data_IF_682678940241
#
_entry.id   IF_682678940241
#
_cell.length_a   1.000
_cell.length_b   1.000
_cell.length_c   1.000
_cell.angle_alpha   90.00
_cell.angle_beta   90.00
_cell.angle_gamma   90.00
#
_symmetry.space_group_name_H-M   'P 1'
#
loop_
_entity.id
_entity.type
_entity.pdbx_description
1 polymer ?
#
# COMPACT_ATOMS: atom_id res chain seq x y z
N UNK A 1 19.15 47.68 -81.03
CA UNK A 1 19.79 46.51 -81.12
C UNK A 1 20.02 45.26 -80.11
N UNK A 2 19.36 45.24 -78.94
CA UNK A 2 19.70 44.64 -77.86
C UNK A 2 18.75 43.58 -77.74
N UNK A 3 19.30 42.26 -77.60
CA UNK A 3 19.22 40.85 -77.46
C UNK A 3 18.37 40.50 -76.38
N UNK A 4 17.09 39.79 -76.04
CA UNK A 4 16.58 39.49 -75.25
C UNK A 4 16.53 38.15 -74.48
N UNK A 5 17.43 37.55 -73.69
CA UNK A 5 17.36 36.55 -73.57
C UNK A 5 16.86 36.04 -72.72
N UNK A 6 15.75 35.29 -72.72
CA UNK A 6 14.59 34.21 -72.51
C UNK A 6 15.26 33.22 -71.21
N UNK A 7 15.14 33.39 -70.03
CA UNK A 7 15.96 32.53 -68.95
C UNK A 7 14.54 31.91 -68.40
N UNK A 8 15.05 30.46 -69.07
CA UNK A 8 13.83 29.11 -68.62
C UNK A 8 13.62 28.98 -67.15
N UNK A 9 13.00 29.39 -66.43
CA UNK A 9 12.65 28.72 -65.01
C UNK A 9 12.10 27.52 -65.12
N UNK A 10 12.91 26.23 -65.02
CA UNK A 10 12.47 24.87 -64.41
C UNK A 10 12.08 24.83 -62.58
N UNK A 11 10.67 24.64 -62.76
CA UNK A 11 10.11 24.45 -61.50
C UNK A 11 9.91 23.02 -61.21
N UNK A 12 11.15 22.70 -60.60
CA UNK A 12 11.19 21.21 -59.94
C UNK A 12 9.71 20.70 -59.07
N UNK A 13 9.37 20.52 -59.45
CA UNK A 13 7.73 20.05 -58.17
C UNK A 13 8.90 18.80 -57.36
N UNK A 14 8.98 19.26 -56.17
CA UNK A 14 9.07 18.21 -55.09
C UNK A 14 7.76 17.26 -54.82
N UNK A 15 7.83 15.91 -55.35
CA UNK A 15 6.80 15.11 -54.97
C UNK A 15 7.32 14.67 -53.20
N UNK A 16 6.75 15.41 -52.35
CA UNK A 16 6.78 15.02 -50.96
C UNK A 16 5.88 13.60 -50.56
N UNK A 17 6.61 12.14 -51.29
CA UNK A 17 6.40 11.27 -50.87
C UNK A 17 5.26 11.02 -49.27
N UNK A 18 4.20 10.89 -49.29
CA UNK A 18 3.51 10.58 -47.96
C UNK A 18 4.03 9.22 -47.52
N UNK A 19 5.02 9.08 -46.65
CA UNK A 19 5.13 7.72 -46.11
C UNK A 19 3.94 7.72 -45.10
N UNK A 20 3.62 6.18 -45.38
CA UNK A 20 2.38 5.96 -44.35
C UNK A 20 2.92 6.00 -43.39
N UNK A 21 2.26 6.83 -42.44
CA UNK A 21 2.46 6.10 -40.65
C UNK A 21 2.47 4.76 -40.53
N UNK A 22 3.37 4.03 -40.18
CA UNK A 22 3.27 2.95 -39.92
C UNK A 22 2.37 2.65 -38.40
N UNK A 23 1.71 2.67 -38.06
CA UNK A 23 1.08 2.68 -36.09
C UNK A 23 1.95 1.90 -36.21
N UNK A 24 2.85 2.13 -34.81
CA UNK A 24 3.69 1.27 -33.57
C UNK A 24 2.88 0.37 -33.41
N UNK A 25 3.05 -1.15 -33.80
CA UNK A 25 3.00 -2.22 -33.31
C UNK A 25 2.45 -1.72 -31.68
N UNK A 26 1.54 -1.84 -30.99
CA UNK A 26 1.23 -1.59 -29.93
C UNK A 26 2.12 -2.00 -28.96
N UNK A 27 2.73 -1.85 -27.83
CA UNK A 27 3.79 -2.41 -26.95
C UNK A 27 2.81 -3.34 -26.59
N UNK A 28 3.07 -4.67 -26.05
CA UNK A 28 2.16 -5.75 -25.73
C UNK A 28 1.76 -4.94 -23.93
N UNK A 29 0.37 -5.01 -24.22
CA UNK A 29 -0.26 -4.16 -23.13
C UNK A 29 0.26 -4.60 -21.85
N UNK A 30 0.78 -4.64 -20.58
CA UNK A 30 1.00 -4.95 -19.20
C UNK A 30 -0.98 -4.90 -19.50
N UNK A 31 -1.49 -5.68 -19.24
CA UNK A 31 -2.88 -5.75 -18.89
C UNK A 31 -2.53 -5.80 -17.40
N UNK A 32 -2.24 -5.34 -16.69
CA UNK A 32 -2.52 -4.99 -15.21
C UNK A 32 -4.21 -5.57 -15.13
N UNK A 33 -4.40 -6.96 -15.72
CA UNK A 33 -5.37 -7.22 -15.33
C UNK A 33 -5.39 -7.43 -13.52
N UNK A 34 -6.63 -6.38 -12.77
CA UNK A 34 -6.17 -5.81 -11.44
C UNK A 34 -7.23 -7.19 -11.02
N UNK A 35 -6.32 -8.03 -10.17
CA UNK A 35 -6.93 -8.92 -9.52
C UNK A 35 -8.11 -8.28 -8.81
N UNK A 36 -9.17 -8.82 -8.62
CA UNK A 36 -10.55 -8.39 -7.96
C UNK A 36 -10.05 -8.21 -6.26
N UNK A 37 -10.09 -6.98 -6.26
CA UNK A 37 -9.78 -7.04 -4.51
C UNK A 37 -10.86 -7.84 -3.84
N UNK A 38 -10.44 -7.78 -2.58
CA UNK A 38 -11.62 -8.59 -1.45
C UNK A 38 -12.79 -7.52 -1.06
N UNK A 39 -14.29 -8.11 -0.39
CA UNK A 39 -14.95 -6.94 0.07
C UNK A 39 -15.18 -6.86 0.97
N UNK A 40 -15.11 -6.23 1.66
CA UNK A 40 -14.86 -5.45 3.41
C UNK A 40 -16.65 -4.55 3.04
N UNK A 41 -17.21 -4.41 4.22
CA UNK A 41 -18.10 -3.42 4.76
C UNK A 41 -17.79 -2.52 5.49
N UNK A 42 -17.92 -0.96 5.10
CA UNK A 42 -17.41 -0.13 5.53
C UNK A 42 -18.62 0.91 5.72
N UNK A 43 -18.67 1.57 6.96
CA UNK A 43 -20.07 2.10 7.06
C UNK A 43 -21.41 1.21 6.66
N UNK A 44 -21.42 0.22 6.18
CA UNK A 44 -22.53 -0.24 5.99
C UNK A 44 -22.63 -0.36 4.69
N UNK A 45 -21.84 -0.02 3.94
CA UNK A 45 -21.66 0.27 2.56
C UNK A 45 -20.61 -1.36 2.25
N UNK A 46 -20.85 -2.24 0.34
CA UNK A 46 -19.63 -2.54 0.43
C UNK A 46 -18.66 -1.90 -0.16
N UNK A 47 -17.70 -2.40 -0.01
CA UNK A 47 -16.47 -1.73 -0.71
C UNK A 47 -14.96 -2.70 -0.84
N UNK A 48 -14.36 -2.52 -1.42
CA UNK A 48 -13.38 -3.40 -2.34
C UNK A 48 -11.94 -3.02 -2.23
N UNK A 49 -11.07 -3.98 -1.32
CA UNK A 49 -9.20 -3.31 -1.33
C UNK A 49 -8.93 -3.42 -3.07
N UNK A 50 -8.22 -2.78 -2.72
CA UNK A 50 -7.06 -2.57 -4.49
C UNK A 50 -6.35 -3.65 -4.91
N UNK A 51 -6.07 -4.60 -4.48
CA UNK A 51 -6.14 -5.95 -4.39
C UNK A 51 -6.29 -7.08 -3.74
N UNK A 52 -5.47 -8.47 -4.32
CA UNK A 52 -5.35 -9.78 -3.05
C UNK A 52 -5.09 -9.01 -1.72
N UNK A 53 -5.51 -9.41 -0.59
CA UNK A 53 -4.65 -9.75 0.96
C UNK A 53 -3.20 -10.66 0.58
N UNK A 54 -2.19 -10.64 1.18
CA UNK A 54 -1.22 -11.64 1.13
C UNK A 54 -1.76 -12.71 1.92
N UNK A 55 -1.25 -14.13 1.78
CA UNK A 55 -1.73 -15.78 2.03
C UNK A 55 -0.67 -16.23 2.61
N UNK A 56 -1.06 -17.24 3.78
CA UNK A 56 -0.16 -17.51 4.86
C UNK A 56 0.69 -18.42 4.06
N UNK A 57 2.00 -18.15 4.46
CA UNK A 57 3.35 -19.05 3.41
C UNK A 57 3.92 -18.46 2.52
N UNK A 58 3.64 -17.54 1.94
CA UNK A 58 3.95 -16.16 1.37
C UNK A 58 4.82 -15.82 2.18
N UNK A 59 6.10 -15.08 1.19
CA UNK A 59 7.17 -14.11 1.77
C UNK A 59 6.88 -12.71 1.43
N UNK A 60 6.59 -12.54 3.13
CA UNK A 60 5.93 -10.89 3.27
C UNK A 60 7.28 -9.89 2.02
N UNK A 61 6.39 -9.41 0.97
CA UNK A 61 7.03 -8.23 -0.23
C UNK A 61 7.37 -7.51 0.59
N UNK A 62 8.79 -6.86 0.59
CA UNK A 62 9.31 -5.61 1.05
C UNK A 62 8.68 -4.30 1.22
N UNK A 63 8.59 -3.32 2.18
CA UNK A 63 8.01 -1.82 1.60
C UNK A 63 8.70 -1.16 2.30
N UNK A 64 7.94 0.75 1.90
CA UNK A 64 8.66 1.35 2.52
C UNK A 64 7.96 2.67 3.33
N UNK A 65 7.91 2.59 4.67
CA UNK A 65 7.23 3.68 5.47
C UNK A 65 8.35 4.69 5.63
N UNK A 66 6.94 5.25 6.68
CA UNK A 66 7.75 6.72 7.43
C UNK A 66 7.44 6.86 8.60
N UNK A 67 8.21 6.76 9.94
CA UNK A 67 7.86 6.90 11.17
C UNK A 67 7.64 7.86 11.84
N UNK A 68 7.34 8.32 12.87
CA UNK A 68 7.34 9.54 13.92
C UNK A 68 8.29 10.62 13.69
N UNK A 69 9.38 10.45 13.42
CA UNK A 69 10.55 11.02 13.03
C UNK A 69 10.90 11.45 11.75
N UNK A 70 9.86 11.10 10.50
CA UNK A 70 9.87 11.42 9.08
C UNK A 70 11.23 10.74 8.86
N UNK A 71 12.04 9.50 9.35
CA UNK A 71 12.84 8.80 8.65
C UNK A 71 11.85 7.68 8.20
N UNK A 72 12.95 6.94 6.99
CA UNK A 72 12.11 6.18 6.24
C UNK A 72 12.40 4.66 6.67
N UNK A 73 11.49 4.08 6.77
CA UNK A 73 11.60 2.72 7.32
C UNK A 73 11.14 1.27 6.68
N UNK A 74 11.76 0.60 6.24
CA UNK A 74 11.26 -0.47 5.58
C UNK A 74 10.90 -1.97 6.19
N UNK A 75 10.57 -3.09 6.00
CA UNK A 75 9.96 -4.07 6.29
C UNK A 75 11.65 -5.09 6.82
N UNK A 76 12.25 -4.96 5.67
CA UNK A 76 13.57 -5.47 5.96
C UNK A 76 14.53 -4.79 7.26
N UNK A 77 14.48 -3.61 7.95
CA UNK A 77 14.45 -3.14 8.83
C UNK A 77 14.49 -4.06 9.99
N UNK A 78 13.44 -4.77 10.09
CA UNK A 78 12.67 -5.73 11.82
C UNK A 78 13.56 -7.31 11.29
N UNK A 79 14.31 -7.43 9.96
CA UNK A 79 14.59 -8.78 9.47
C UNK A 79 15.15 -9.83 10.75
N UNK A 80 14.30 -11.07 11.24
CA UNK A 80 14.84 -12.16 12.04
C UNK A 80 14.03 -11.13 13.25
N UNK A 81 13.40 -10.89 13.62
CA UNK A 81 12.28 -10.49 13.96
C UNK A 81 10.67 -11.05 13.88
N UNK A 82 10.33 -11.76 14.98
CA UNK A 82 8.46 -12.00 14.54
C UNK A 82 7.83 -10.28 14.12
N UNK A 83 6.77 -10.34 13.12
CA UNK A 83 6.41 -8.98 12.82
C UNK A 83 4.63 -9.05 12.97
N UNK A 84 4.05 -8.51 14.00
CA UNK A 84 2.58 -7.87 13.64
C UNK A 84 1.94 -6.74 13.30
N UNK A 85 2.18 -6.89 11.94
CA UNK A 85 1.19 -5.65 11.02
C UNK A 85 -0.24 -5.36 11.16
N UNK A 86 -0.43 -4.42 12.29
CA UNK A 86 -1.86 -3.94 12.49
C UNK A 86 -1.95 -2.89 11.53
N UNK A 87 -3.22 -2.97 10.61
CA UNK A 87 -3.06 -2.39 9.85
C UNK A 87 -4.52 -1.68 9.91
N UNK A 88 -4.97 -0.32 9.46
CA UNK A 88 -5.92 0.16 9.48
C UNK A 88 -6.36 1.52 9.19
N UNK A 89 -7.54 2.08 8.98
CA UNK A 89 -8.22 2.83 8.03
C UNK A 89 -7.42 4.49 8.94
N UNK A 90 -7.65 4.89 10.01
CA UNK A 90 -6.94 5.76 10.69
C UNK A 90 -7.35 5.92 12.19
N UNK A 91 -6.20 6.13 12.72
CA UNK A 91 -6.33 6.17 14.46
C UNK A 91 -7.06 7.08 15.05
N UNK A 92 -7.83 8.01 14.16
CA UNK A 92 -8.73 8.79 14.30
C UNK A 92 -10.06 8.36 14.47
N UNK A 93 -10.12 7.02 14.06
CA UNK A 93 -11.59 6.82 14.70
C UNK A 93 -11.34 5.32 15.68
N UNK A 94 -12.74 5.02 16.32
CA UNK A 94 -12.75 4.60 17.92
C UNK A 94 -11.69 2.99 18.18
N UNK A 95 -12.39 2.18 16.95
CA UNK A 95 -12.02 1.12 16.33
C UNK A 95 -10.47 0.97 16.27
N UNK A 96 -10.32 1.63 15.58
CA UNK A 96 -8.70 2.26 15.38
C UNK A 96 -7.49 2.41 16.76
N UNK A 97 -8.03 3.41 17.17
CA UNK A 97 -7.32 3.86 18.34
C UNK A 97 -7.30 2.55 19.51
N UNK A 98 -8.25 1.56 19.62
CA UNK A 98 -8.58 0.62 20.63
C UNK A 98 -7.58 -0.27 20.13
N UNK A 99 -7.69 -0.97 18.84
CA UNK A 99 -6.75 -1.49 18.49
C UNK A 99 -5.44 -1.66 18.35
N UNK A 100 -4.66 -0.15 18.46
CA UNK A 100 -3.26 -0.23 18.64
C UNK A 100 -3.66 -0.36 20.10
N UNK A 101 -4.26 0.24 21.17
CA UNK A 101 -4.06 0.26 22.42
C UNK A 101 -3.85 -1.55 22.89
N UNK A 102 -4.33 -2.33 22.65
CA UNK A 102 -4.63 -3.64 22.62
C UNK A 102 -3.56 -4.50 22.37
N UNK A 103 -3.17 -3.97 21.18
CA UNK A 103 -1.76 -4.63 20.65
C UNK A 103 -0.49 -3.82 21.12
N UNK A 104 -0.52 -2.31 21.97
CA UNK A 104 0.43 -1.97 22.79
C UNK A 104 0.48 -3.12 24.18
N UNK A 105 -0.76 -3.23 24.92
CA UNK A 105 -0.64 -3.48 25.93
C UNK A 105 -0.25 -5.13 25.80
N UNK A 106 0.00 -5.88 25.15
CA UNK A 106 0.00 -7.78 24.83
C UNK A 106 1.19 -7.30 24.01
N UNK A 107 1.98 -6.55 23.56
CA UNK A 107 3.39 -6.38 22.46
C UNK A 107 4.70 -6.54 23.65
N UNK A 108 4.59 -6.08 25.14
CA UNK A 108 5.77 -6.29 25.90
C UNK A 108 6.02 -7.57 26.73
N UNK A 109 4.49 -8.58 26.04
CA UNK A 109 4.83 -9.98 26.43
C UNK A 109 5.36 -11.01 25.34
N UNK A 110 5.65 -10.80 24.11
CA UNK A 110 6.19 -11.08 23.00
C UNK A 110 7.73 -10.98 22.94
N UNK A 111 7.77 -12.33 22.93
CA UNK A 111 9.47 -12.45 22.44
C UNK A 111 9.72 -12.22 20.94
N UNK A 112 10.76 -11.56 20.91
CA UNK A 112 11.51 -11.28 19.48
C UNK A 112 10.38 -10.99 18.61
N UNK A 113 9.47 -9.87 18.86
CA UNK A 113 8.35 -9.41 18.06
C UNK A 113 8.70 -7.62 17.81
N UNK A 114 7.72 -7.23 16.92
CA UNK A 114 7.58 -6.26 17.09
C UNK A 114 6.28 -6.03 16.78
N UNK A 115 5.39 -5.11 16.61
CA UNK A 115 3.90 -4.56 16.53
C UNK A 115 4.09 -3.24 15.49
N UNK A 116 3.89 -3.23 14.29
CA UNK A 116 3.35 -2.03 13.23
C UNK A 116 2.59 -1.55 13.02
N UNK A 117 1.89 -0.77 13.78
CA UNK A 117 1.06 0.11 13.56
C UNK A 117 0.81 0.91 12.12
N UNK A 118 0.19 0.24 11.36
CA UNK A 118 0.12 0.69 9.75
C UNK A 118 -0.87 1.93 9.51
N UNK A 119 -1.26 2.94 8.77
CA UNK A 119 -2.08 3.76 8.21
C UNK A 119 -1.70 4.47 7.39
N UNK A 120 -2.61 5.55 6.62
CA UNK A 120 -2.87 6.46 5.69
C UNK A 120 -2.06 8.03 6.65
N UNK A 121 -2.65 7.84 7.82
CA UNK A 121 -2.71 8.97 8.61
C UNK A 121 -0.59 9.81 8.60
N UNK A 122 -1.04 10.78 8.73
CA UNK A 122 0.46 11.40 8.40
C UNK A 122 1.25 11.43 9.63
N UNK A 123 2.35 10.86 9.62
CA UNK A 123 3.30 10.92 10.63
C UNK A 123 3.18 11.43 12.03
N UNK A 124 2.86 12.84 12.01
CA UNK A 124 2.71 13.67 12.88
C UNK A 124 1.24 13.29 13.82
N UNK A 125 0.13 12.84 13.14
CA UNK A 125 -0.90 12.36 13.86
C UNK A 125 -0.69 11.36 14.63
N UNK A 126 0.03 10.53 14.15
CA UNK A 126 0.62 9.41 14.28
C UNK A 126 1.59 9.35 15.46
N UNK A 127 2.47 10.18 15.54
CA UNK A 127 3.31 10.57 16.89
C UNK A 127 2.60 11.13 18.12
N UNK A 128 1.55 12.20 17.51
CA UNK A 128 0.38 12.78 18.46
C UNK A 128 -0.14 11.94 19.10
N UNK A 129 -0.41 10.57 18.68
CA UNK A 129 -1.24 9.75 19.21
C UNK A 129 -0.95 8.91 20.25
N UNK A 130 0.40 8.20 19.82
CA UNK A 130 1.16 7.72 20.40
C UNK A 130 1.91 8.27 22.04
N UNK A 131 2.16 9.17 21.53
CA UNK A 131 2.60 10.45 22.91
C UNK A 131 1.62 10.41 23.87
N UNK A 132 0.68 10.99 22.96
CA UNK A 132 -0.64 11.46 24.16
C UNK A 132 -1.16 10.03 24.83
N UNK A 133 -1.34 8.64 24.36
CA UNK A 133 -1.66 7.71 24.78
C UNK A 133 -0.78 6.82 25.78
N UNK A 134 0.67 7.22 25.75
CA UNK A 134 1.95 6.60 26.31
C UNK A 134 2.05 5.28 25.58
N UNK A 135 1.92 5.17 24.30
CA UNK A 135 2.32 3.93 23.66
C UNK A 135 3.65 3.25 23.36
N UNK A 136 4.35 3.21 24.10
CA UNK A 136 5.46 2.78 23.44
C UNK A 136 6.12 1.32 23.42
N UNK A 137 5.05 0.25 23.17
CA UNK A 137 5.25 -1.11 22.40
C UNK A 137 4.84 -1.11 21.47
N UNK A 138 4.70 -0.38 20.26
CA UNK A 138 4.39 0.00 18.97
C UNK A 138 4.93 0.71 18.31
N UNK A 139 4.77 0.19 17.02
CA UNK A 139 5.39 1.18 16.13
C UNK A 139 4.31 1.88 15.03
N UNK A 140 4.09 3.16 15.01
CA UNK A 140 3.93 4.06 13.81
C UNK A 140 4.17 3.87 12.88
N UNK A 141 3.72 3.73 11.59
CA UNK A 141 3.95 3.53 10.32
C UNK A 141 3.45 3.97 9.52
N UNK A 142 3.70 5.34 8.88
CA UNK A 142 2.70 5.94 8.02
C UNK A 142 2.71 5.46 6.53
N UNK A 143 2.05 4.93 5.70
CA UNK A 143 1.85 4.62 4.27
C UNK A 143 1.89 5.75 3.77
N UNK A 144 1.11 7.17 3.73
CA UNK A 144 0.40 7.95 3.07
C UNK A 144 1.41 8.21 1.45
N UNK A 145 3.04 7.47 1.30
CA UNK A 145 3.55 7.70 0.14
C UNK A 145 4.29 6.97 -0.26
N UNK A 146 3.83 5.18 -0.04
CA UNK A 146 4.33 4.69 0.05
C UNK A 146 3.20 3.64 -1.35
N UNK A 147 3.94 3.56 -2.26
CA UNK A 147 2.89 3.11 -3.25
C UNK A 147 3.67 1.74 -3.34
N UNK A 148 4.58 1.68 -2.97
CA UNK A 148 5.21 -0.46 -2.85
C UNK A 148 4.37 -0.97 -1.86
N UNK A 149 4.23 -0.53 -0.78
CA UNK A 149 3.24 -1.18 0.04
C UNK A 149 1.62 -1.62 -0.20
N UNK A 150 1.14 -0.11 -1.30
CA UNK A 150 -0.14 0.09 -1.62
C UNK A 150 -0.18 -1.25 -2.74
N UNK A 151 0.51 -1.57 -3.77
CA UNK A 151 0.35 -2.44 -4.23
C UNK A 151 1.25 -3.87 -4.48
N UNK A 152 1.47 -4.06 -3.49
CA UNK A 152 2.29 -5.68 -2.55
C UNK A 152 1.20 -6.05 -1.59
N UNK A 153 0.73 -5.35 -0.82
CA UNK A 153 -0.48 -5.58 0.12
C UNK A 153 -2.09 -5.79 -0.43
N UNK A 154 -2.54 -4.81 -1.33
CA UNK A 154 -3.45 -4.67 -1.81
C UNK A 154 -4.68 -4.16 -1.10
N UNK A 155 -4.23 -3.82 0.16
CA UNK A 155 -5.08 -3.31 1.27
C UNK A 155 -5.82 -1.80 1.16
N UNK A 156 -5.44 -1.42 0.42
CA UNK A 156 -6.28 0.23 0.03
C UNK A 156 -7.32 -0.28 -0.29
N UNK A 157 -8.33 0.26 0.36
CA UNK A 157 -9.91 1.21 -0.06
C UNK A 157 -9.48 1.35 -1.49
N UNK A 158 -10.35 0.64 -2.48
CA UNK A 158 -9.91 1.19 -3.98
C UNK A 158 -11.43 2.18 -4.33
N UNK A 159 -12.56 1.75 -3.33
CA UNK A 159 -13.76 2.44 -3.74
C UNK A 159 -14.62 2.54 -2.32
N UNK A 160 -15.58 3.00 -2.05
CA UNK A 160 -16.38 3.39 -1.23
C UNK A 160 -16.48 4.49 -0.40
N UNK A 161 -16.76 4.52 1.49
CA UNK A 161 -16.83 5.57 1.92
C UNK A 161 -15.54 6.44 2.25
N UNK A 162 -14.60 5.26 2.06
CA UNK A 162 -13.59 5.41 3.04
C UNK A 162 -12.47 5.21 1.67
N UNK A 163 -12.40 5.31 0.95
CA UNK A 163 -11.90 5.47 -0.43
C UNK A 163 -10.38 5.86 -0.26
N UNK A 164 -9.09 5.33 -0.58
CA UNK A 164 -7.70 5.83 -0.51
C UNK A 164 -7.53 5.28 1.26
N UNK A 165 -8.57 4.98 2.29
CA UNK A 165 -7.57 4.58 3.43
C UNK A 165 -7.40 3.09 3.05
N UNK A 166 -6.34 2.67 4.33
CA UNK A 166 -6.52 1.38 4.45
C UNK A 166 -7.44 0.27 5.30
N UNK A 167 -7.98 -0.61 4.49
CA UNK A 167 -8.71 -1.61 5.03
C UNK A 167 -8.20 -1.87 6.68
N UNK A 168 -9.25 -2.97 7.66
CA UNK A 168 -8.69 -3.44 8.43
C UNK A 168 -8.27 -4.69 8.71
N UNK A 169 -6.57 -4.77 8.37
CA UNK A 169 -6.20 -6.46 8.59
C UNK A 169 -5.40 -6.63 9.75
N UNK A 170 -5.19 -7.69 9.75
CA UNK A 170 -3.51 -8.25 10.79
C UNK A 170 -2.70 -9.55 9.38
N UNK A 171 -1.41 -8.77 9.64
CA UNK A 171 -0.82 -10.03 8.73
C UNK A 171 0.31 -10.45 9.87
N UNK A 172 0.51 -11.46 10.36
CA UNK A 172 1.79 -12.00 11.19
C UNK A 172 2.78 -12.56 10.15
N UNK A 173 3.89 -11.89 10.36
CA UNK A 173 5.59 -12.61 9.69
C UNK A 173 6.42 -13.11 10.66
N UNK A 174 6.57 -14.29 10.39
CA UNK A 174 8.01 -15.00 11.18
C UNK A 174 9.15 -14.39 10.85
N UNK A 175 9.95 -14.84 11.47
CA UNK A 175 11.60 -14.65 11.68
C UNK A 175 12.59 -14.59 10.44
N UNK A 176 11.78 -15.64 9.34
CA UNK A 176 12.24 -15.71 7.76
C UNK A 176 11.46 -15.07 7.06
N UNK A 177 10.68 -14.36 7.29
CA UNK A 177 10.42 -13.62 6.53
C UNK A 177 8.76 -13.79 6.11
N UNK A 178 8.50 -15.26 6.83
CA UNK A 178 7.28 -15.57 5.50
C UNK A 178 5.65 -15.68 6.58
N UNK A 179 5.01 -15.04 5.71
CA UNK A 179 3.76 -15.02 6.42
C UNK A 179 2.77 -16.23 6.89
N UNK A 180 2.71 -16.11 8.89
CA UNK A 180 2.53 -17.29 9.26
C UNK A 180 0.33 -17.31 10.04
N UNK A 181 0.10 -15.70 9.84
CA UNK A 181 -1.31 -15.50 9.91
C UNK A 181 -1.48 -14.17 9.40
N UNK A 182 -3.01 -14.51 8.88
CA UNK A 182 -3.20 -13.28 7.62
C UNK A 182 -5.28 -13.13 8.50
N UNK A 183 -5.39 -12.00 8.80
CA UNK A 183 -6.80 -11.56 9.01
C UNK A 183 -7.73 -10.43 8.06
N UNK A 184 -8.30 -10.42 7.11
CA UNK A 184 -8.91 -9.29 7.06
C UNK A 184 -10.43 -9.43 7.36
N UNK A 185 -10.83 -7.88 8.41
CA UNK A 185 -11.81 -7.79 8.90
C UNK A 185 -12.69 -7.69 8.13
N UNK A 186 -14.01 -8.28 7.66
CA UNK A 186 -14.92 -8.37 6.83
C UNK A 186 -15.89 -6.94 7.19
N UNK A 187 -16.64 -6.49 8.56
CA UNK A 187 -16.38 -4.99 8.51
C UNK A 187 -15.68 -4.43 9.07
N UNK A 188 -14.80 -3.28 8.86
CA UNK A 188 -13.85 -2.61 8.94
C UNK A 188 -14.30 -2.09 10.26
N UNK A 189 -15.80 -1.48 10.72
CA UNK A 189 -16.20 -0.98 12.36
C UNK A 189 -15.86 -2.26 13.20
N UNK A 190 -15.57 -3.69 13.33
CA UNK A 190 -15.36 -4.59 14.01
C UNK A 190 -13.91 -4.81 14.15
N UNK A 191 -13.47 -5.21 15.60
CA UNK A 191 -12.37 -5.63 16.04
C UNK A 191 -11.29 -6.89 15.29
N UNK A 192 -10.20 -6.69 15.18
CA UNK A 192 -9.67 -8.07 14.87
C UNK A 192 -9.44 -9.13 15.88
N UNK A 193 -9.34 -10.59 15.65
CA UNK A 193 -8.97 -11.63 16.59
C UNK A 193 -7.26 -11.08 16.97
N UNK A 194 -7.19 -10.51 17.67
CA UNK A 194 -6.07 -10.40 18.77
C UNK A 194 -5.52 -11.53 19.13
N UNK A 195 -6.23 -12.33 20.00
CA UNK A 195 -6.09 -13.75 20.37
C UNK A 195 -5.02 -14.69 19.14
N UNK A 196 -5.80 -15.03 18.20
CA UNK A 196 -5.27 -15.45 16.58
C UNK A 196 -4.10 -14.70 16.46
N UNK A 197 -3.55 -13.89 16.40
CA UNK A 197 -2.82 -13.19 15.47
C UNK A 197 -1.29 -12.73 16.74
N UNK A 198 -2.16 -12.80 18.30
CA UNK A 198 -0.65 -13.27 19.10
C UNK A 198 -0.49 -14.56 19.02
N UNK A 199 -1.24 -15.43 19.04
CA UNK A 199 -0.90 -16.78 19.05
C UNK A 199 0.05 -17.37 17.76
N UNK A 200 0.00 -16.65 16.80
CA UNK A 200 0.85 -16.70 15.38
C UNK A 200 2.19 -16.16 15.56
N UNK A 201 2.25 -15.35 16.67
CA UNK A 201 3.37 -14.83 16.62
C UNK A 201 4.19 -14.87 17.90
N UNK A 202 3.93 -15.97 18.40
CA UNK A 202 4.36 -17.22 19.67
C UNK A 202 5.48 -18.20 18.79
#
# INVERSE_FOLDING_TARGET
MKKISTILWMVAIWMMGLMPVRAAAGVPGCDLQSEKGETVICRGVEAHTSGPMLQVGQIAPDFHAVNAKMEEVSLSDFKGKKMILNIFPSLDTPTCALSVRQFNARAAELENTVVLCISMDLPFAQSRFCSTEGLDNVIPLSVFRSRDFVAHYGLQLADGPLEGLMARAVIVVDESGKVSYTQLVENISHEPDYEAALKAAQ
#
